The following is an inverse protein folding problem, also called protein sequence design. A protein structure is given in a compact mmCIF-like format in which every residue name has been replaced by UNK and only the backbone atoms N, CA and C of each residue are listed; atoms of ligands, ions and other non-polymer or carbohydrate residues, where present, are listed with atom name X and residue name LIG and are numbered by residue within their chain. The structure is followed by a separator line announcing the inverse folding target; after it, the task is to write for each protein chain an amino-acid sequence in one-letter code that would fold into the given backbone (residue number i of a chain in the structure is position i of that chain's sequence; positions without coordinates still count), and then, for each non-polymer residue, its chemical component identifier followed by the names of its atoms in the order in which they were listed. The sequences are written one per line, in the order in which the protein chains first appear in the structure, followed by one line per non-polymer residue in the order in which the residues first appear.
data_IF_978050419609
#
_entry.id   IF_978050419609
#
_cell.length_a   1.000
_cell.length_b   1.000
_cell.length_c   1.000
_cell.angle_alpha   90.00
_cell.angle_beta   90.00
_cell.angle_gamma   90.00
#
_symmetry.space_group_name_H-M   'P 1'
#
loop_
_entity.id
_entity.type
_entity.pdbx_description
1 polymer ?
#
# COMPACT_ATOMS: atom_id res chain seq x y z
N UNK A 1 -34.92 -25.44 -48.94
CA UNK A 1 -33.98 -25.59 -48.32
C UNK A 1 -33.15 -24.85 -48.19
N UNK A 2 -33.49 -23.44 -47.52
CA UNK A 2 -32.95 -21.86 -47.12
C UNK A 2 -31.23 -21.84 -45.87
N UNK A 3 -30.14 -21.35 -46.85
CA UNK A 3 -29.34 -21.23 -45.93
C UNK A 3 -28.88 -20.30 -45.02
N UNK A 4 -29.19 -20.17 -44.30
CA UNK A 4 -28.64 -19.23 -42.69
C UNK A 4 -27.25 -18.67 -43.15
N UNK A 5 -26.91 -17.95 -43.56
CA UNK A 5 -25.55 -17.04 -43.13
C UNK A 5 -25.96 -16.26 -41.62
N UNK A 6 -25.19 -16.75 -41.33
CA UNK A 6 -25.07 -16.30 -39.95
C UNK A 6 -23.53 -15.39 -40.35
N UNK A 7 -23.48 -13.87 -40.23
CA UNK A 7 -22.49 -12.95 -40.41
C UNK A 7 -22.49 -12.50 -38.56
N UNK A 8 -21.62 -13.17 -38.28
CA UNK A 8 -20.81 -12.35 -36.59
C UNK A 8 -20.49 -11.27 -36.78
N UNK A 9 -20.88 -10.11 -36.77
CA UNK A 9 -20.44 -8.72 -36.89
C UNK A 9 -19.89 -8.50 -35.67
N UNK A 10 -17.88 -8.67 -35.44
CA UNK A 10 -17.45 -8.28 -33.88
C UNK A 10 -17.54 -6.46 -33.87
N UNK A 11 -18.46 -6.12 -33.41
CA UNK A 11 -18.57 -5.02 -32.74
C UNK A 11 -17.42 -4.31 -31.93
N UNK A 12 -16.26 -4.24 -32.16
CA UNK A 12 -15.16 -3.33 -31.23
C UNK A 12 -15.78 -2.64 -30.32
N UNK A 13 -15.36 -2.97 -29.20
CA UNK A 13 -16.13 -2.02 -27.91
C UNK A 13 -14.92 -0.76 -27.68
N UNK A 14 -15.25 0.26 -28.21
CA UNK A 14 -14.30 1.56 -27.84
C UNK A 14 -14.32 1.80 -26.27
N UNK A 15 -13.69 1.64 -25.21
CA UNK A 15 -13.96 2.73 -24.10
C UNK A 15 -13.83 3.92 -24.21
N UNK A 16 -14.58 4.34 -23.59
CA UNK A 16 -15.42 5.98 -23.54
C UNK A 16 -14.91 6.68 -21.81
N UNK A 17 -13.90 6.79 -22.07
CA UNK A 17 -13.63 7.58 -20.67
C UNK A 17 -14.14 9.01 -21.00
N UNK A 18 -15.62 8.79 -20.26
CA UNK A 18 -16.08 10.08 -19.45
C UNK A 18 -15.29 10.83 -18.34
N UNK A 19 -14.74 11.79 -18.47
CA UNK A 19 -14.00 12.74 -17.23
C UNK A 19 -15.47 13.73 -17.13
N UNK A 20 -15.83 13.25 -15.73
CA UNK A 20 -16.62 14.33 -15.28
C UNK A 20 -15.53 14.68 -14.13
N UNK A 21 -16.05 16.23 -13.97
CA UNK A 21 -15.49 17.10 -12.83
C UNK A 21 -17.09 16.90 -11.57
N UNK A 22 -16.58 17.74 -10.90
CA UNK A 22 -16.60 17.42 -9.20
C UNK A 22 -18.58 17.88 -9.43
N UNK A 23 -19.24 16.69 -9.33
CA UNK A 23 -20.79 17.06 -9.06
C UNK A 23 -21.08 16.58 -7.79
N UNK A 24 -20.99 17.07 -6.51
CA UNK A 24 -22.11 16.88 -5.16
C UNK A 24 -22.80 15.51 -5.39
N UNK A 25 -22.75 14.74 -5.17
CA UNK A 25 -23.56 13.28 -4.75
C UNK A 25 -23.99 13.14 -3.54
N UNK A 26 -25.00 13.07 -3.24
CA UNK A 26 -25.34 12.26 -1.84
C UNK A 26 -25.62 11.13 -1.72
N UNK A 27 -24.42 10.75 -0.81
CA UNK A 27 -24.17 8.75 -0.47
C UNK A 27 -25.49 8.58 0.07
N UNK A 28 -26.72 8.01 -0.36
CA UNK A 28 -26.96 6.67 0.13
C UNK A 28 -27.39 5.16 -0.80
N UNK A 29 -27.28 5.35 -2.03
CA UNK A 29 -27.52 4.34 -3.35
C UNK A 29 -26.71 4.12 -4.05
N UNK A 30 -25.47 4.13 -4.01
CA UNK A 30 -24.31 3.69 -5.12
C UNK A 30 -23.54 2.43 -5.07
N UNK A 31 -23.36 2.25 -4.02
CA UNK A 31 -22.22 1.14 -3.26
C UNK A 31 -22.47 -0.34 -3.97
N UNK A 32 -23.99 -0.63 -3.69
CA UNK A 32 -24.71 -1.81 -3.84
C UNK A 32 -24.60 -2.50 -5.93
N UNK A 33 -25.49 -1.25 -6.09
CA UNK A 33 -24.93 -1.48 -7.71
C UNK A 33 -23.82 -1.65 -8.31
N UNK A 34 -22.61 -0.86 -7.69
CA UNK A 34 -21.16 -0.61 -8.16
C UNK A 34 -21.21 -2.32 -8.00
N UNK A 35 -21.11 -3.15 -7.01
CA UNK A 35 -20.96 -4.10 -6.37
C UNK A 35 -21.18 -5.23 -7.47
N UNK A 36 -22.53 -5.19 -7.45
CA UNK A 36 -23.29 -6.03 -8.25
C UNK A 36 -22.67 -5.83 -9.84
N UNK A 37 -22.33 -4.87 -10.26
CA UNK A 37 -21.77 -4.67 -11.66
C UNK A 37 -20.71 -5.11 -12.07
N UNK A 38 -19.56 -5.25 -10.89
CA UNK A 38 -18.53 -6.07 -11.11
C UNK A 38 -18.17 -7.00 -11.03
N UNK A 39 -19.17 -7.91 -10.43
CA UNK A 39 -19.37 -9.06 -10.05
C UNK A 39 -19.69 -9.87 -11.76
N UNK A 40 -21.31 -9.13 -12.01
CA UNK A 40 -21.41 -8.90 -13.53
C UNK A 40 -20.13 -9.31 -14.87
N UNK A 41 -19.49 -8.05 -14.21
CA UNK A 41 -17.95 -8.03 -15.46
C UNK A 41 -17.31 -8.91 -15.38
N UNK A 42 -16.97 -9.21 -13.81
CA UNK A 42 -15.94 -10.58 -13.91
C UNK A 42 -16.77 -11.90 -14.25
N UNK A 43 -17.90 -12.14 -13.83
CA UNK A 43 -18.22 -13.65 -14.30
C UNK A 43 -18.59 -13.28 -16.11
N UNK A 44 -18.47 -12.46 -16.44
CA UNK A 44 -18.79 -12.95 -17.98
C UNK A 44 -17.59 -12.64 -18.67
N UNK A 45 -16.13 -11.82 -18.20
CA UNK A 45 -14.80 -12.02 -18.49
C UNK A 45 -14.21 -13.56 -18.20
N UNK A 46 -14.84 -14.18 -17.30
CA UNK A 46 -14.38 -15.55 -16.98
C UNK A 46 -15.34 -16.10 -17.93
N UNK A 47 -16.53 -16.04 -17.96
CA UNK A 47 -17.18 -16.84 -19.42
C UNK A 47 -16.48 -16.61 -20.78
N UNK A 48 -15.96 -15.40 -21.07
CA UNK A 48 -15.16 -15.02 -22.24
C UNK A 48 -13.99 -16.09 -22.40
N UNK A 49 -13.16 -15.94 -21.32
CA UNK A 49 -11.94 -16.79 -21.28
C UNK A 49 -11.64 -18.53 -21.41
N UNK A 50 -13.05 -18.68 -20.79
CA UNK A 50 -13.58 -20.01 -20.65
C UNK A 50 -14.04 -20.36 -22.21
N UNK A 51 -15.17 -19.84 -22.94
CA UNK A 51 -15.21 -20.18 -24.48
C UNK A 51 -14.00 -19.94 -25.26
N UNK A 52 -12.99 -19.33 -24.58
CA UNK A 52 -11.77 -19.01 -25.81
C UNK A 52 -11.00 -20.17 -25.67
N UNK A 53 -10.42 -20.55 -24.53
CA UNK A 53 -9.78 -21.63 -23.77
C UNK A 53 -10.11 -23.00 -24.59
N UNK A 54 -11.65 -22.78 -24.51
CA UNK A 54 -12.34 -24.75 -25.16
C UNK A 54 -12.68 -24.05 -26.55
N UNK A 55 -12.94 -22.63 -27.10
CA UNK A 55 -12.22 -22.80 -28.88
C UNK A 55 -11.18 -22.68 -29.48
N UNK A 56 -9.95 -23.08 -28.85
CA UNK A 56 -8.80 -23.26 -29.07
C UNK A 56 -9.07 -24.44 -30.06
N UNK A 57 -9.42 -25.27 -30.91
CA UNK A 57 -9.76 -25.63 -32.14
C UNK A 57 -11.00 -25.83 -32.77
N UNK A 58 -11.03 -24.64 -33.41
CA UNK A 58 -12.60 -25.14 -34.62
C UNK A 58 -11.77 -25.98 -35.26
N UNK A 59 -12.04 -27.35 -35.82
CA UNK A 59 -11.83 -27.89 -36.28
C UNK A 59 -12.54 -27.54 -38.05
N UNK A 60 -11.78 -27.04 -38.76
CA UNK A 60 -11.86 -27.09 -40.10
C UNK A 60 -11.94 -28.57 -40.70
N UNK A 61 -12.76 -28.68 -40.68
CA UNK A 61 -13.03 -30.28 -41.89
C UNK A 61 -12.78 -29.20 -42.83
N UNK A 62 -11.98 -29.29 -43.50
CA UNK A 62 -11.79 -29.25 -45.20
C UNK A 62 -10.13 -29.08 -45.67
N UNK A 63 -9.80 -30.51 -46.25
CA UNK A 63 -8.87 -30.82 -47.54
C UNK A 63 -7.56 -30.48 -46.93
N UNK A 64 -6.93 -31.98 -47.24
CA UNK A 64 -5.68 -32.27 -47.33
C UNK A 64 -4.66 -31.51 -47.97
N UNK A 65 -3.91 -30.17 -47.74
CA UNK A 65 -2.89 -29.36 -48.14
C UNK A 65 -1.50 -29.94 -47.16
N UNK A 66 -0.58 -30.73 -47.52
CA UNK A 66 0.28 -31.11 -46.77
C UNK A 66 1.32 -29.61 -47.13
N UNK A 67 1.16 -28.66 -46.32
CA UNK A 67 2.29 -27.57 -46.04
C UNK A 67 3.29 -27.70 -44.87
N UNK A 68 4.58 -27.40 -45.45
CA UNK A 68 5.37 -28.07 -44.15
C UNK A 68 5.56 -27.25 -43.01
N UNK A 69 5.95 -28.12 -41.92
CA UNK A 69 6.34 -28.17 -40.61
C UNK A 69 6.72 -26.39 -40.02
N UNK A 70 5.27 -26.34 -39.24
CA UNK A 70 5.01 -25.44 -38.71
C UNK A 70 5.94 -25.87 -37.56
N UNK A 71 6.99 -25.13 -37.04
CA UNK A 71 7.94 -25.09 -35.93
C UNK A 71 6.36 -25.26 -34.51
N UNK A 72 6.70 -26.45 -34.07
CA UNK A 72 5.81 -26.85 -32.94
C UNK A 72 6.05 -26.06 -31.58
N UNK A 73 4.78 -25.05 -31.45
CA UNK A 73 4.65 -24.34 -30.39
C UNK A 73 5.32 -24.83 -29.42
N UNK A 74 6.64 -24.09 -28.61
CA UNK A 74 7.36 -24.66 -27.55
C UNK A 74 6.18 -24.93 -26.17
N UNK A 75 6.77 -26.08 -25.77
CA UNK A 75 5.40 -26.61 -24.69
C UNK A 75 6.08 -25.74 -23.28
N UNK A 76 4.63 -25.66 -22.94
CA UNK A 76 4.56 -24.88 -21.53
C UNK A 76 6.01 -25.49 -20.62
N UNK A 77 6.13 -26.67 -20.15
CA UNK A 77 7.48 -26.82 -19.48
C UNK A 77 8.68 -25.91 -20.00
N UNK A 78 9.10 -26.09 -21.77
CA UNK A 78 9.71 -25.39 -22.07
C UNK A 78 10.30 -23.98 -21.76
N UNK A 79 8.86 -23.57 -21.86
CA UNK A 79 8.75 -21.60 -21.74
C UNK A 79 8.94 -21.35 -20.07
N UNK A 80 8.91 -22.46 -19.20
CA UNK A 80 8.94 -22.41 -17.86
C UNK A 80 10.84 -22.98 -17.51
N UNK A 81 11.56 -23.31 -18.17
CA UNK A 81 12.81 -23.74 -18.55
C UNK A 81 13.39 -22.68 -18.89
N UNK A 82 13.22 -22.06 -19.90
CA UNK A 82 13.73 -20.74 -20.49
C UNK A 82 13.40 -19.39 -19.75
N UNK A 83 12.58 -19.33 -18.79
CA UNK A 83 11.96 -18.54 -17.74
C UNK A 83 12.96 -18.56 -16.69
N UNK A 84 13.33 -20.05 -16.34
CA UNK A 84 14.05 -19.89 -15.01
C UNK A 84 15.55 -20.08 -15.07
N UNK A 85 16.12 -19.56 -16.91
CA UNK A 85 17.28 -19.62 -17.08
C UNK A 85 17.65 -18.37 -17.37
N UNK A 86 16.35 -17.20 -17.45
CA UNK A 86 16.97 -15.42 -17.56
C UNK A 86 18.22 -15.10 -16.66
N UNK A 87 18.92 -14.21 -17.32
CA UNK A 87 19.86 -13.63 -16.37
C UNK A 87 19.48 -12.14 -15.86
N UNK A 88 19.35 -12.10 -14.93
CA UNK A 88 18.49 -11.21 -14.04
C UNK A 88 19.49 -9.97 -14.67
N UNK A 89 21.07 -10.11 -14.87
CA UNK A 89 21.59 -8.73 -15.46
C UNK A 89 21.37 -8.26 -16.45
N UNK A 90 20.80 -9.10 -18.06
CA UNK A 90 20.65 -8.66 -18.95
C UNK A 90 19.45 -7.58 -19.07
N UNK A 91 19.25 -6.46 -19.62
CA UNK A 91 18.82 -5.37 -19.74
C UNK A 91 17.26 -6.00 -20.43
N UNK A 92 17.61 -7.12 -21.19
CA UNK A 92 16.29 -7.32 -22.26
C UNK A 92 15.75 -8.53 -21.28
N UNK A 93 16.08 -9.36 -20.06
CA UNK A 93 15.51 -9.76 -19.57
C UNK A 93 14.11 -9.71 -18.98
N UNK A 94 13.60 -8.69 -18.48
CA UNK A 94 12.06 -8.35 -18.26
C UNK A 94 11.59 -8.28 -19.95
N UNK A 95 12.17 -8.06 -21.15
CA UNK A 95 11.04 -8.02 -22.20
C UNK A 95 10.98 -9.64 -22.45
N UNK A 96 11.81 -10.24 -22.23
CA UNK A 96 12.12 -12.03 -22.36
C UNK A 96 11.09 -12.44 -21.59
N UNK A 97 11.07 -12.09 -20.37
CA UNK A 97 10.03 -12.80 -19.13
C UNK A 97 8.77 -12.80 -19.63
N UNK A 98 8.13 -11.05 -19.83
CA UNK A 98 6.79 -11.05 -20.33
C UNK A 98 6.73 -11.71 -21.80
N UNK A 99 7.55 -11.84 -22.55
CA UNK A 99 7.04 -12.58 -23.89
C UNK A 99 6.77 -13.58 -23.96
N UNK A 100 7.35 -14.63 -22.54
CA UNK A 100 7.45 -16.05 -22.27
C UNK A 100 6.50 -16.11 -21.55
N UNK A 101 5.79 -15.23 -20.57
CA UNK A 101 4.64 -15.02 -19.54
C UNK A 101 3.48 -15.08 -20.45
N UNK A 102 3.52 -13.99 -21.49
CA UNK A 102 2.19 -14.36 -22.43
C UNK A 102 2.26 -15.02 -23.37
N UNK A 103 3.15 -15.97 -23.36
CA UNK A 103 3.10 -17.36 -23.96
C UNK A 103 2.36 -17.98 -23.16
N UNK A 104 2.50 -18.50 -22.14
CA UNK A 104 1.75 -19.31 -21.19
C UNK A 104 0.39 -18.56 -21.39
N UNK A 105 0.20 -17.44 -21.02
CA UNK A 105 -1.45 -17.50 -21.65
C UNK A 105 -1.55 -17.61 -22.87
N UNK A 106 -1.31 -17.34 -23.55
CA UNK A 106 -1.89 -17.67 -24.93
C UNK A 106 -2.39 -19.29 -24.67
N UNK A 107 -1.46 -19.80 -24.06
CA UNK A 107 -1.86 -21.40 -24.29
C UNK A 107 -2.83 -21.87 -23.44
N UNK A 108 -3.17 -20.76 -22.90
CA UNK A 108 -4.76 -20.87 -21.42
C UNK A 108 -4.66 -22.33 -20.94
N UNK A 109 -5.48 -22.78 -20.70
CA UNK A 109 -5.66 -24.11 -19.76
C UNK A 109 -4.55 -25.59 -20.18
N UNK A 110 -3.97 -25.29 -21.37
CA UNK A 110 -2.70 -26.12 -21.42
C UNK A 110 -1.03 -25.60 -20.59
N UNK A 111 -1.01 -24.59 -19.94
CA UNK A 111 -0.19 -24.04 -19.66
C UNK A 111 -0.16 -24.50 -17.96
N UNK A 112 -1.25 -24.81 -17.50
CA UNK A 112 -1.53 -24.96 -15.96
C UNK A 112 -0.92 -26.10 -15.15
N UNK A 113 -0.90 -26.90 -15.54
CA UNK A 113 0.01 -28.57 -15.40
C UNK A 113 1.35 -27.76 -15.25
N UNK A 114 1.99 -27.15 -16.16
CA UNK A 114 3.50 -26.86 -16.21
C UNK A 114 3.53 -25.94 -15.53
N UNK A 115 2.79 -25.08 -14.73
CA UNK A 115 2.82 -23.79 -13.91
C UNK A 115 2.80 -24.26 -12.44
N UNK A 116 1.55 -25.21 -12.42
CA UNK A 116 1.57 -25.98 -11.09
C UNK A 116 2.79 -26.44 -10.10
N UNK A 117 3.51 -27.07 -11.49
CA UNK A 117 4.57 -28.59 -11.22
C UNK A 117 5.71 -26.88 -10.91
N UNK A 118 6.05 -25.88 -11.31
CA UNK A 118 7.01 -25.24 -11.11
C UNK A 118 6.51 -24.70 -9.43
N UNK A 119 5.14 -24.26 -9.14
CA UNK A 119 5.07 -23.55 -8.17
C UNK A 119 4.91 -24.64 -6.82
N UNK A 120 4.87 -26.05 -6.93
CA UNK A 120 5.11 -27.07 -6.00
C UNK A 120 6.99 -26.79 -5.48
N UNK A 121 7.37 -26.46 -6.37
CA UNK A 121 9.18 -26.70 -5.71
C UNK A 121 9.40 -25.32 -5.45
N UNK A 122 8.57 -24.34 -4.66
CA UNK A 122 8.44 -23.54 -3.73
C UNK A 122 9.97 -22.46 -4.38
N UNK A 123 10.59 -22.75 -5.46
CA UNK A 123 11.81 -21.86 -5.54
C UNK A 123 11.41 -20.64 -6.17
N UNK A 124 11.90 -19.19 -6.27
CA UNK A 124 11.96 -18.15 -6.88
C UNK A 124 13.17 -17.63 -6.84
N UNK A 125 12.92 -17.23 -8.32
CA UNK A 125 13.81 -15.87 -8.98
C UNK A 125 13.78 -14.71 -9.41
N UNK A 126 14.58 -13.56 -8.80
CA UNK A 126 14.31 -12.32 -9.37
C UNK A 126 14.37 -12.21 -10.89
N UNK A 127 13.36 -11.78 -11.37
CA UNK A 127 13.16 -10.82 -12.52
C UNK A 127 13.97 -9.50 -12.97
N UNK A 128 13.57 -8.78 -11.95
CA UNK A 128 13.71 -7.22 -11.69
C UNK A 128 14.41 -6.78 -11.97
N UNK A 129 16.33 -6.91 -12.48
CA UNK A 129 17.52 -6.84 -11.94
C UNK A 129 17.82 -5.31 -12.72
N UNK A 130 16.88 -4.40 -13.27
CA UNK A 130 17.07 -3.45 -13.89
C UNK A 130 16.28 -2.29 -13.88
N UNK A 131 15.35 -2.06 -12.65
CA UNK A 131 14.48 -1.12 -12.48
C UNK A 131 15.25 -0.19 -11.29
N UNK A 132 16.23 -0.50 -10.57
CA UNK A 132 16.64 0.13 -9.42
C UNK A 132 17.66 1.09 -10.26
N UNK A 133 18.28 1.32 -11.22
CA UNK A 133 19.17 2.41 -11.99
C UNK A 133 17.57 3.38 -12.07
N UNK A 134 16.55 2.94 -12.53
CA UNK A 134 15.42 4.05 -13.21
C UNK A 134 14.59 4.86 -12.31
N UNK A 135 14.20 3.99 -11.03
CA UNK A 135 13.61 5.09 -9.64
C UNK A 135 14.56 6.03 -9.25
N UNK A 136 15.52 6.22 -9.29
CA UNK A 136 16.55 7.28 -9.05
C UNK A 136 16.20 8.70 -9.74
N UNK A 137 15.85 8.42 -10.46
CA UNK A 137 15.23 9.83 -11.23
C UNK A 137 14.12 10.78 -10.19
N UNK A 138 14.23 11.20 -9.29
CA UNK A 138 13.05 11.95 -9.02
C UNK A 138 12.74 12.86 -10.17
N UNK A 139 11.54 13.07 -10.07
CA UNK A 139 11.29 14.76 -11.19
C UNK A 139 11.41 15.68 -10.54
N UNK A 140 12.33 16.42 -11.02
CA UNK A 140 12.43 17.87 -10.75
C UNK A 140 11.27 18.24 -10.86
N UNK A 141 10.51 18.80 -9.72
CA UNK A 141 9.40 19.71 -9.70
C UNK A 141 10.41 21.00 -10.03
N UNK A 142 9.95 21.82 -11.16
CA UNK A 142 9.78 22.90 -11.80
C UNK A 142 9.03 23.88 -10.77
N UNK A 143 9.74 25.08 -10.48
CA UNK A 143 9.05 26.32 -9.55
C UNK A 143 9.56 26.95 -11.00
N UNK A 144 8.26 27.13 -11.37
CA UNK A 144 8.73 28.62 -12.16
C UNK A 144 8.39 30.02 -11.32
N UNK A 145 9.09 30.82 -11.40
CA UNK A 145 8.46 32.14 -11.59
C UNK A 145 9.06 32.89 -10.55
N UNK A 146 9.98 34.09 -11.39
CA UNK A 146 10.80 35.19 -10.13
C UNK A 146 12.16 35.76 -11.11
N UNK A 147 11.68 36.49 -12.07
CA UNK A 147 12.23 37.58 -12.48
C UNK A 147 12.74 38.30 -11.87
N UNK A 148 14.37 38.89 -11.10
CA UNK A 148 14.79 40.46 -10.74
C UNK A 148 15.74 40.32 -11.14
N UNK A 149 16.41 41.76 -11.76
CA UNK A 149 17.48 41.95 -12.31
C UNK A 149 18.38 42.73 -11.23
N UNK A 150 19.36 42.27 -11.40
CA UNK A 150 20.76 43.36 -11.05
C UNK A 150 20.94 43.38 -9.63
N UNK A 151 21.98 42.92 -9.15
CA UNK A 151 23.34 43.63 -8.79
C UNK A 151 24.59 43.04 -7.46
N UNK A 152 25.44 42.83 -8.17
CA UNK A 152 26.83 43.06 -7.30
C UNK A 152 27.43 41.89 -6.55
N UNK A 153 28.40 41.34 -7.05
CA UNK A 153 29.03 40.33 -6.31
C UNK A 153 29.60 41.11 -5.05
N UNK A 154 29.87 40.20 -3.54
CA UNK A 154 30.55 40.26 -3.15
C UNK A 154 31.13 38.86 -2.58
N UNK A 155 32.49 38.70 -2.54
CA UNK A 155 33.08 37.18 -2.35
C UNK A 155 33.83 37.73 -1.06
N UNK A 156 33.53 36.89 0.31
CA UNK A 156 34.48 36.77 1.22
C UNK A 156 34.26 35.36 2.30
N UNK A 157 35.42 34.27 1.26
CA UNK A 157 36.10 33.67 2.21
C UNK A 157 35.63 32.88 3.71
N UNK A 158 35.44 31.68 3.88
CA UNK A 158 35.34 31.08 4.99
C UNK A 158 35.14 29.47 5.31
N UNK A 159 36.08 28.89 5.25
CA UNK A 159 36.12 27.34 4.89
C UNK A 159 35.37 26.60 4.94
N UNK A 160 35.47 25.77 3.37
CA UNK A 160 34.94 24.25 3.49
C UNK A 160 35.39 23.33 4.40
N UNK A 161 35.54 23.19 5.56
CA UNK A 161 35.69 22.11 6.25
C UNK A 161 34.20 20.43 5.31
N UNK A 162 35.31 20.17 4.70
CA UNK A 162 34.51 18.76 3.94
C UNK A 162 33.78 17.86 5.23
N UNK A 163 32.88 17.93 5.07
CA UNK A 163 31.62 16.81 5.93
C UNK A 163 31.91 16.01 5.39
N UNK A 164 33.34 14.90 5.49
CA UNK A 164 33.53 13.42 5.74
C UNK A 164 31.97 12.99 6.06
N UNK A 165 31.76 12.03 4.47
CA UNK A 165 30.80 11.13 5.16
C UNK A 165 30.81 10.42 5.87
N UNK A 166 30.72 10.11 6.97
CA UNK A 166 30.96 8.73 7.76
C UNK A 166 30.82 7.87 7.47
N UNK A 167 30.84 7.09 7.12
CA UNK A 167 30.34 5.30 6.76
C UNK A 167 29.06 5.19 7.89
N UNK A 168 28.21 5.41 7.52
CA UNK A 168 26.69 5.32 8.11
C UNK A 168 26.73 3.75 8.90
N UNK A 169 26.54 3.69 10.25
CA UNK A 169 26.76 2.37 10.54
C UNK A 169 25.10 1.77 10.87
N UNK A 170 24.06 2.33 10.28
CA UNK A 170 23.05 2.25 10.51
C UNK A 170 21.75 2.04 9.50
N UNK A 171 22.35 1.42 8.56
CA UNK A 171 21.54 0.60 8.00
C UNK A 171 20.07 -0.22 8.08
N UNK A 172 20.83 -1.14 8.90
CA UNK A 172 20.22 -2.21 9.98
C UNK A 172 19.21 -1.23 10.53
N UNK A 173 19.69 -0.87 11.67
CA UNK A 173 18.40 0.21 12.57
C UNK A 173 17.45 1.12 11.94
N UNK A 174 17.63 1.56 10.78
CA UNK A 174 16.82 2.01 9.80
C UNK A 174 15.83 1.02 8.77
N UNK A 175 16.15 -0.44 9.47
CA UNK A 175 15.17 -1.34 9.17
C UNK A 175 14.15 -1.95 10.98
N UNK A 176 14.18 -0.19 11.85
CA UNK A 176 13.85 -0.52 12.91
C UNK A 176 11.93 -0.21 12.95
N UNK A 177 11.16 -1.74 13.57
CA UNK A 177 10.18 -2.01 13.56
C UNK A 177 9.19 -0.41 13.34
N UNK A 178 9.19 0.23 14.70
CA UNK A 178 8.72 1.72 15.15
C UNK A 178 8.22 2.28 13.33
N UNK A 179 9.43 2.74 12.69
CA UNK A 179 9.64 3.38 11.65
C UNK A 179 8.43 3.38 10.55
N UNK A 180 8.01 1.87 10.28
CA UNK A 180 7.20 1.57 9.55
C UNK A 180 6.23 2.19 9.68
N UNK A 181 5.64 2.86 11.07
CA UNK A 181 4.37 3.27 11.30
C UNK A 181 4.13 4.54 10.17
N UNK A 182 5.09 5.72 10.04
CA UNK A 182 5.12 6.70 9.20
C UNK A 182 5.36 6.40 7.77
N UNK A 183 5.01 5.00 7.54
CA UNK A 183 5.27 4.74 6.08
C UNK A 183 4.13 4.27 5.36
N UNK A 184 3.23 4.61 4.51
CA UNK A 184 2.82 4.02 3.73
C UNK A 184 2.74 2.50 3.72
N UNK A 185 1.76 1.76 3.75
CA UNK A 185 1.72 0.75 3.54
C UNK A 185 2.15 -0.38 2.17
N UNK A 186 3.25 -0.98 1.59
CA UNK A 186 3.99 -1.23 0.46
C UNK A 186 2.64 -1.42 -0.59
N UNK A 187 2.52 -0.93 -1.86
CA UNK A 187 1.37 -1.07 -2.67
C UNK A 187 1.92 -2.56 -3.86
N UNK A 188 1.28 -3.37 -4.71
CA UNK A 188 1.41 -4.03 -5.65
C UNK A 188 1.53 -3.16 -6.59
N UNK A 189 3.14 -3.78 -6.98
CA UNK A 189 3.40 -2.89 -8.71
C UNK A 189 2.89 -4.19 -9.40
N UNK A 190 2.29 -4.04 -10.23
CA UNK A 190 1.39 -4.96 -11.75
C UNK A 190 2.10 -5.04 -12.89
N UNK A 191 2.67 -3.60 -12.99
CA UNK A 191 3.08 -3.42 -14.11
C UNK A 191 4.19 -4.50 -14.84
N UNK A 192 4.80 -4.68 -13.85
CA UNK A 192 6.21 -6.01 -14.24
C UNK A 192 6.14 -6.95 -13.28
N UNK A 193 6.64 -8.42 -13.09
CA UNK A 193 6.68 -9.27 -12.86
C UNK A 193 8.18 -8.97 -12.07
N UNK A 194 8.12 -8.38 -10.77
CA UNK A 194 9.46 -8.72 -9.77
C UNK A 194 9.95 -9.86 -9.44
N UNK A 195 9.16 -11.11 -9.83
CA UNK A 195 9.79 -11.97 -9.26
C UNK A 195 9.23 -13.36 -10.46
N UNK A 196 10.07 -14.43 -10.88
CA UNK A 196 9.40 -15.44 -11.74
C UNK A 196 8.01 -16.36 -10.48
N UNK A 197 7.64 -16.40 -9.89
CA UNK A 197 6.35 -16.82 -9.42
C UNK A 197 5.33 -16.00 -9.56
N UNK A 198 5.85 -14.38 -8.84
CA UNK A 198 4.97 -13.67 -9.17
C UNK A 198 4.57 -13.49 -10.62
N UNK A 199 5.65 -13.47 -11.56
CA UNK A 199 4.91 -13.76 -13.07
C UNK A 199 4.00 -14.82 -13.53
N UNK A 200 4.12 -15.96 -12.96
CA UNK A 200 3.34 -17.08 -13.08
C UNK A 200 2.23 -17.26 -12.10
N UNK A 201 1.75 -16.48 -11.35
CA UNK A 201 1.19 -15.90 -10.78
C UNK A 201 0.35 -15.16 -11.53
N UNK A 202 0.85 -14.37 -12.25
CA UNK A 202 -0.01 -13.33 -13.21
C UNK A 202 -0.25 -13.58 -14.46
N UNK A 203 0.31 -14.85 -15.20
CA UNK A 203 0.21 -15.12 -16.20
C UNK A 203 -1.40 -16.23 -16.21
N UNK A 204 -1.39 -17.24 -14.51
CA UNK A 204 -2.38 -17.69 -14.09
C UNK A 204 -3.26 -16.50 -14.10
N UNK A 205 -3.64 -15.67 -13.46
CA UNK A 205 -4.33 -14.58 -13.30
C UNK A 205 -5.39 -14.39 -14.98
N UNK A 206 -4.56 -13.97 -15.43
CA UNK A 206 -4.58 -14.03 -17.03
C UNK A 206 -5.41 -14.84 -18.00
N UNK A 207 -4.73 -16.44 -17.54
CA UNK A 207 -5.50 -17.53 -18.38
C UNK A 207 -6.88 -17.21 -17.20
N UNK A 208 -7.13 -16.55 -16.62
CA UNK A 208 -8.98 -16.68 -15.76
C UNK A 208 -9.97 -17.30 -15.71
N UNK A 209 -9.53 -18.94 -16.35
CA UNK A 209 -10.58 -19.61 -16.06
C UNK A 209 -10.89 -20.75 -14.77
N UNK A 210 -11.28 -21.50 -14.93
CA UNK A 210 -12.11 -22.05 -13.61
C UNK A 210 -10.50 -23.07 -13.27
N UNK A 211 -9.74 -23.54 -13.69
CA UNK A 211 -8.58 -24.51 -13.81
C UNK A 211 -7.55 -23.48 -13.10
N UNK A 212 -7.70 -22.15 -13.94
CA UNK A 212 -6.74 -21.29 -13.13
C UNK A 212 -6.52 -20.50 -11.80
N UNK A 213 -8.30 -20.23 -12.02
CA UNK A 213 -8.30 -19.82 -10.19
C UNK A 213 -7.95 -21.14 -9.29
N UNK A 214 -8.95 -22.23 -9.54
CA UNK A 214 -8.43 -23.12 -8.61
C UNK A 214 -6.91 -23.33 -8.10
N UNK A 215 -5.84 -23.27 -9.55
CA UNK A 215 -4.14 -22.58 -9.24
C UNK A 215 -4.14 -21.86 -8.21
N UNK A 216 -4.82 -20.56 -8.35
CA UNK A 216 -4.08 -20.02 -7.29
C UNK A 216 -4.86 -20.04 -6.29
N UNK A 217 -6.22 -20.42 -5.68
CA UNK A 217 -6.40 -21.09 -4.27
C UNK A 217 -5.49 -21.80 -4.26
N UNK A 218 -4.96 -22.76 -4.88
CA UNK A 218 -4.18 -23.76 -4.05
C UNK A 218 -2.74 -23.56 -3.97
N UNK A 219 -2.24 -22.24 -4.61
CA UNK A 219 -1.07 -21.52 -3.83
C UNK A 219 -1.50 -20.55 -2.78
N UNK A 220 -2.61 -19.75 -2.69
CA UNK A 220 -3.04 -19.63 -1.18
C UNK A 220 -2.83 -20.05 -0.46
N UNK A 221 -3.42 -21.44 -0.44
CA UNK A 221 -3.28 -22.18 0.63
C UNK A 221 -2.16 -22.92 1.62
N UNK A 222 -1.07 -22.62 -0.02
CA UNK A 222 0.15 -23.50 0.65
C UNK A 222 1.24 -22.39 0.76
N UNK A 223 1.46 -21.11 0.06
CA UNK A 223 2.41 -20.15 0.20
C UNK A 223 2.69 -19.24 1.47
N UNK A 224 4.13 -19.25 1.88
CA UNK A 224 4.50 -18.70 2.90
C UNK A 224 5.31 -17.42 2.70
N UNK A 225 4.70 -16.70 1.35
CA UNK A 225 4.74 -15.63 1.17
C UNK A 225 4.09 -14.46 0.90
N UNK A 226 4.17 -13.00 2.08
CA UNK A 226 3.20 -11.95 2.20
C UNK A 226 3.10 -11.55 0.63
N UNK A 227 3.85 -11.50 -0.45
CA UNK A 227 3.83 -10.13 -1.78
C UNK A 227 2.88 -11.56 -2.43
N UNK A 228 2.44 -13.01 -2.32
CA UNK A 228 2.23 -13.62 -2.98
C UNK A 228 0.76 -13.39 -2.51
N UNK A 229 0.46 -13.71 -0.86
CA UNK A 229 -0.99 -13.24 -0.35
C UNK A 229 -1.70 -11.81 -1.23
N UNK A 230 -0.75 -10.95 -1.39
CA UNK A 230 -1.38 -9.77 -1.57
C UNK A 230 -1.41 -9.83 -3.03
N UNK A 231 -0.61 -10.47 -3.62
CA UNK A 231 -1.04 -10.48 -5.53
C UNK A 231 -2.49 -11.17 -5.40
N UNK A 232 -2.45 -12.38 -4.68
CA UNK A 232 -3.67 -13.53 -4.89
C UNK A 232 -4.98 -13.10 -4.06
N UNK A 233 -5.19 -11.55 -3.47
CA UNK A 233 -6.01 -10.83 -2.77
C UNK A 233 -6.31 -10.18 -4.36
N UNK A 234 -5.49 -9.31 -4.68
CA UNK A 234 -5.88 -8.57 -5.76
C UNK A 234 -6.70 -9.64 -7.26
N UNK A 235 -5.68 -10.65 -7.22
CA UNK A 235 -5.84 -11.90 -8.44
C UNK A 235 -7.44 -12.27 -7.88
N UNK A 236 -8.10 -12.84 -6.97
CA UNK A 236 -9.13 -13.68 -6.55
C UNK A 236 -10.43 -12.48 -6.55
N UNK A 237 -9.68 -11.09 -6.18
CA UNK A 237 -11.11 -10.21 -5.83
C UNK A 237 -11.23 -9.97 -7.45
N UNK A 238 -10.55 -9.78 -8.32
CA UNK A 238 -10.94 -9.82 -9.71
C UNK A 238 -11.63 -10.33 -10.62
N UNK A 239 -11.06 -12.12 -10.14
CA UNK A 239 -12.16 -12.96 -11.15
C UNK A 239 -12.91 -13.38 -10.26
N UNK A 240 -13.23 -13.32 -8.96
CA UNK A 240 -14.31 -13.85 -8.41
C UNK A 240 -14.70 -12.73 -7.20
N UNK A 241 -15.09 -11.76 -6.97
CA UNK A 241 -15.08 -10.57 -6.14
C UNK A 241 -16.17 -10.70 -4.90
N UNK A 242 -14.91 -10.89 -3.81
CA UNK A 242 -15.91 -11.24 -2.69
C UNK A 242 -16.29 -12.87 -2.25
N UNK A 243 -15.78 -14.25 -3.49
CA UNK A 243 -16.15 -14.86 -2.68
C UNK A 243 -14.51 -15.71 -1.96
N UNK A 244 -13.56 -15.63 -1.84
CA UNK A 244 -12.67 -15.69 -1.47
C UNK A 244 -11.78 -14.79 0.02
N UNK A 245 -12.87 -13.67 0.32
CA UNK A 245 -12.25 -12.69 0.97
C UNK A 245 -11.85 -13.33 2.31
N UNK A 246 -12.47 -14.46 3.33
CA UNK A 246 -12.30 -15.02 4.34
C UNK A 246 -11.24 -16.06 4.35
N UNK A 247 -11.28 -16.55 3.23
CA UNK A 247 -9.78 -17.15 2.80
C UNK A 247 -8.54 -16.59 2.70
N UNK A 248 -8.56 -15.33 1.88
CA UNK A 248 -7.59 -14.40 1.96
C UNK A 248 -6.88 -13.64 3.55
N UNK A 249 -8.07 -13.24 3.84
CA UNK A 249 -7.80 -12.82 5.18
C UNK A 249 -7.27 -13.53 6.30
N UNK A 250 -7.59 -14.92 6.41
CA UNK A 250 -7.28 -15.91 7.00
C UNK A 250 -5.97 -16.17 6.86
N UNK A 251 -5.42 -16.39 5.99
CA UNK A 251 -4.23 -16.65 4.92
C UNK A 251 -3.08 -15.42 5.79
N UNK A 252 -3.65 -13.92 5.82
CA UNK A 252 -2.82 -12.82 5.94
C UNK A 252 -2.13 -13.38 7.32
N UNK A 253 -4.15 -13.27 8.26
CA UNK A 253 -3.59 -13.65 9.95
C UNK A 253 -2.93 -14.52 10.02
N UNK A 254 -2.85 -15.82 9.64
CA UNK A 254 -1.93 -16.91 10.08
C UNK A 254 -0.69 -16.79 9.37
N UNK A 255 -0.48 -16.26 8.82
CA UNK A 255 1.57 -16.10 8.25
C UNK A 255 1.92 -15.04 8.70
N UNK A 256 0.65 -13.62 9.46
CA UNK A 256 1.31 -12.85 10.60
C UNK A 256 1.86 -13.18 11.73
N UNK A 257 0.61 -14.18 12.32
CA UNK A 257 0.68 -14.73 13.48
C UNK A 257 2.09 -15.77 13.96
N UNK A 258 1.80 -16.34 12.71
CA UNK A 258 3.19 -17.15 12.77
C UNK A 258 4.58 -17.07 11.53
N UNK A 259 5.35 -16.33 11.57
CA UNK A 259 6.03 -15.47 10.65
C UNK A 259 6.91 -16.37 10.55
N UNK A 260 7.39 -16.93 9.57
CA UNK A 260 8.64 -17.45 9.18
C UNK A 260 10.14 -16.69 9.19
N UNK A 261 11.57 -17.01 10.07
CA UNK A 261 12.34 -16.31 9.88
C UNK A 261 12.96 -16.15 8.03
N UNK A 262 13.07 -14.89 7.83
CA UNK A 262 13.37 -14.52 6.25
C UNK A 262 15.31 -15.02 6.64
N UNK A 263 15.56 -15.49 5.34
CA UNK A 263 16.93 -15.86 5.23
C UNK A 263 17.80 -14.78 4.80
N UNK A 264 19.38 -14.79 5.26
CA UNK A 264 20.04 -13.66 4.29
C UNK A 264 19.89 -13.35 3.36
N UNK A 265 19.60 -14.42 2.54
CA UNK A 265 19.51 -13.89 1.35
C UNK A 265 17.87 -13.49 0.20
N UNK A 266 17.14 -13.07 1.48
CA UNK A 266 15.53 -12.94 1.53
C UNK A 266 15.82 -11.95 -0.01
N UNK A 267 14.69 -11.89 -0.83
CA UNK A 267 14.27 -11.34 -1.89
C UNK A 267 13.85 -9.80 -0.69
N UNK A 268 13.99 -8.77 -1.41
CA UNK A 268 13.31 -6.79 -1.58
C UNK A 268 11.80 -7.52 -1.01
N UNK A 269 11.02 -8.28 -1.75
CA UNK A 269 9.32 -8.34 -1.99
C UNK A 269 9.27 -9.34 -0.43
N UNK A 270 9.81 -10.28 0.03
CA UNK A 270 9.85 -10.87 1.36
C UNK A 270 9.95 -9.79 2.54
N UNK A 271 11.16 -9.11 2.36
CA UNK A 271 11.12 -8.18 3.45
C UNK A 271 9.94 -7.46 3.57
N UNK A 272 9.44 -6.50 2.88
CA UNK A 272 8.18 -6.29 2.95
C UNK A 272 6.67 -7.10 3.23
N UNK A 273 7.06 -8.45 3.97
CA UNK A 273 5.90 -9.21 4.12
C UNK A 273 4.90 -9.22 4.87
N UNK A 274 5.44 -8.22 6.48
CA UNK A 274 4.75 -7.47 7.18
C UNK A 274 3.43 -6.75 6.54
N UNK A 275 4.47 -5.80 6.00
CA UNK A 275 3.97 -4.68 5.35
C UNK A 275 2.58 -4.99 3.81
N UNK A 276 2.68 -6.30 3.56
CA UNK A 276 1.81 -6.35 2.51
C UNK A 276 0.33 -7.00 3.23
N UNK A 277 0.92 -7.57 4.05
CA UNK A 277 0.03 -8.59 5.14
C UNK A 277 -1.27 -7.62 5.87
N UNK A 278 -0.60 -6.45 6.59
CA UNK A 278 -1.20 -5.44 7.22
C UNK A 278 -1.84 -4.37 6.36
N UNK A 279 -1.59 -4.04 4.89
CA UNK A 279 -2.21 -3.72 4.18
C UNK A 279 -3.28 -4.15 3.49
N UNK A 280 -3.35 -5.54 3.14
CA UNK A 280 -4.75 -6.40 3.26
C UNK A 280 -5.72 -6.50 4.71
N UNK A 281 -5.06 -6.12 5.67
CA UNK A 281 -6.20 -6.52 7.11
C UNK A 281 -7.12 -4.74 7.33
N UNK A 282 -5.59 -4.01 7.01
CA UNK A 282 -6.76 -2.58 6.73
C UNK A 282 -7.67 -2.28 5.60
N UNK A 283 -7.13 -2.53 4.70
CA UNK A 283 -8.28 -2.52 3.54
C UNK A 283 -9.93 -3.05 3.58
N UNK A 284 -9.46 -4.18 4.24
CA UNK A 284 -10.72 -5.01 4.87
C UNK A 284 -11.51 -4.80 5.96
N UNK A 285 -10.70 -3.44 6.90
CA UNK A 285 -11.21 -3.35 8.19
C UNK A 285 -11.26 -4.61 8.99
N UNK A 286 -10.38 -5.81 9.05
CA UNK A 286 -10.34 -6.52 9.50
C UNK A 286 -10.40 -7.01 11.10
N UNK A 287 -11.31 -6.80 11.88
CA UNK A 287 -11.37 -7.32 13.58
C UNK A 287 -11.01 -8.31 13.64
N UNK A 288 -10.57 -9.17 13.45
CA UNK A 288 -10.28 -11.10 14.03
C UNK A 288 -8.83 -10.72 14.70
N UNK A 289 -8.15 -10.08 13.72
CA UNK A 289 -6.86 -9.96 14.30
C UNK A 289 -6.41 -8.83 14.96
N UNK A 290 -7.43 -8.08 15.88
CA UNK A 290 -7.36 -6.87 17.04
C UNK A 290 -6.33 -7.33 17.96
N UNK A 291 -6.33 -8.66 18.61
CA UNK A 291 -5.72 -9.29 19.92
C UNK A 291 -4.68 -9.50 19.36
N UNK A 292 -4.57 -10.42 18.36
CA UNK A 292 -3.11 -10.81 17.96
C UNK A 292 -2.10 -9.72 17.85
N UNK A 293 -2.80 -8.84 17.48
CA UNK A 293 -2.21 -7.11 16.85
C UNK A 293 -1.36 -6.60 18.07
N UNK A 294 -2.60 -6.41 19.22
CA UNK A 294 -1.99 -5.60 20.60
C UNK A 294 -0.97 -6.62 21.61
N UNK A 295 -0.77 -8.00 20.89
CA UNK A 295 0.18 -9.15 21.69
C UNK A 295 1.40 -8.90 20.88
N UNK A 296 1.46 -8.34 19.22
CA UNK A 296 2.44 -8.12 18.44
C UNK A 296 2.68 -6.32 18.33
N UNK A 297 2.20 -5.65 18.85
CA UNK A 297 2.16 -4.08 19.00
C UNK A 297 4.19 -3.73 19.70
N UNK A 298 3.95 -4.36 21.02
CA UNK A 298 4.88 -4.36 21.90
C UNK A 298 5.38 -5.59 22.21
N UNK A 299 6.89 -6.06 21.05
CA UNK A 299 7.92 -7.35 21.81
C UNK A 299 8.27 -7.36 23.20
N UNK A 300 8.56 -8.23 23.39
CA UNK A 300 9.08 -8.56 25.54
C UNK A 300 10.69 -7.98 25.04
N UNK A 301 11.12 -7.43 23.95
CA UNK A 301 12.59 -6.36 23.62
C UNK A 301 12.34 -5.34 24.14
N UNK A 302 10.79 -4.35 24.03
CA UNK A 302 10.61 -3.59 24.42
C UNK A 302 10.21 -2.79 22.76
N UNK A 303 10.71 -3.47 21.75
CA UNK A 303 10.82 -2.56 20.34
C UNK A 303 9.05 -2.95 20.08
N UNK A 304 9.14 -1.62 19.60
CA UNK A 304 7.53 -1.48 18.36
C UNK A 304 7.10 -2.08 16.98
N UNK A 305 6.34 -2.52 16.72
CA UNK A 305 5.96 -3.17 15.48
C UNK A 305 4.62 -1.78 15.19
N UNK A 306 5.57 -1.13 14.15
CA UNK A 306 4.81 -0.06 13.36
C UNK A 306 4.01 -0.50 12.41
N UNK A 307 3.90 -1.72 11.85
CA UNK A 307 3.03 -2.40 11.40
C UNK A 307 1.55 -2.37 11.74
N UNK A 308 1.98 -2.80 12.95
CA UNK A 308 0.94 -3.73 13.94
C UNK A 308 0.17 -1.79 14.75
N UNK A 309 1.17 -1.14 15.06
CA UNK A 309 0.23 0.27 15.44
C UNK A 309 -0.40 0.71 14.43
N UNK A 310 -0.34 0.94 12.96
CA UNK A 310 -0.65 1.92 11.57
C UNK A 310 -2.17 0.78 11.90
N UNK A 311 -2.26 -0.71 11.76
CA UNK A 311 -3.48 -1.28 11.59
C UNK A 311 -4.06 -1.06 12.93
N UNK A 312 -3.90 -1.30 13.94
CA UNK A 312 -4.88 -1.25 15.03
C UNK A 312 -5.18 0.26 14.97
N UNK A 313 -4.65 1.59 14.82
CA UNK A 313 -5.45 3.24 14.29
C UNK A 313 -6.19 3.01 13.39
N UNK A 314 -5.93 2.26 12.35
CA UNK A 314 -6.62 2.79 11.18
C UNK A 314 -8.36 1.56 10.79
N UNK A 315 -7.49 0.64 11.70
CA UNK A 315 -9.40 -0.65 11.71
C UNK A 315 -10.03 -0.02 12.94
N UNK A 316 -9.40 0.11 14.41
CA UNK A 316 -10.02 0.30 15.64
C UNK A 316 -10.68 2.31 15.43
N UNK A 317 -10.03 3.14 14.51
CA UNK A 317 -10.26 4.37 14.41
C UNK A 317 -9.59 5.08 16.24
N UNK A 318 -11.18 5.76 16.90
CA UNK A 318 -10.69 6.07 18.66
C UNK A 318 -10.90 4.96 18.95
N UNK A 319 -11.52 3.95 19.10
CA UNK A 319 -11.39 3.05 19.84
C UNK A 319 -9.95 1.96 20.30
N UNK A 320 -9.37 2.38 19.51
CA UNK A 320 -7.59 1.83 19.46
C UNK A 320 -7.33 2.84 20.81
N UNK A 321 -7.64 3.80 21.61
CA UNK A 321 -6.74 5.18 22.21
C UNK A 321 -6.61 4.00 23.26
N UNK A 322 -7.56 3.13 23.78
CA UNK A 322 -7.00 2.46 25.08
C UNK A 322 -5.84 1.90 25.45
N UNK A 323 -5.59 1.01 23.87
CA UNK A 323 -4.63 0.16 23.19
C UNK A 323 -3.23 1.30 23.38
N UNK A 324 -3.30 2.58 23.15
CA UNK A 324 -2.23 2.99 22.50
C UNK A 324 -2.02 3.72 23.61
N UNK A 325 -3.02 4.14 24.44
CA UNK A 325 -2.56 4.49 26.03
C UNK A 325 -1.44 3.73 26.80
N UNK A 326 -1.96 2.30 27.10
CA UNK A 326 -1.52 1.35 27.56
C UNK A 326 0.39 1.37 26.60
N UNK A 327 0.68 1.15 25.10
CA UNK A 327 1.66 1.24 24.93
C UNK A 327 2.34 2.43 25.07
N UNK A 328 1.45 3.92 25.22
CA UNK A 328 2.55 5.19 25.89
C UNK A 328 3.33 4.87 27.38
N UNK A 329 2.37 4.15 27.89
CA UNK A 329 3.02 3.91 29.57
C UNK A 329 3.96 2.65 29.62
N UNK A 330 4.43 2.52 28.23
CA UNK A 330 4.75 0.82 28.88
C UNK A 330 6.79 0.96 28.58
N UNK A 331 6.72 1.03 30.31
CA UNK A 331 8.50 1.15 30.21
C UNK A 331 9.14 0.78 29.43
N UNK A 332 9.10 -0.52 28.37
CA UNK A 332 9.92 -1.57 28.28
C UNK A 332 10.05 -0.17 26.41
N UNK A 333 9.18 0.57 26.23
CA UNK A 333 9.70 1.14 25.33
C UNK A 333 10.46 2.49 25.19
N UNK A 334 11.41 2.35 25.27
CA UNK A 334 12.67 3.31 25.36
C UNK A 334 12.96 4.27 24.62
N UNK A 335 13.29 3.45 22.70
CA UNK A 335 13.71 4.10 21.97
C UNK A 335 12.43 5.76 21.67
N UNK A 336 13.25 6.92 21.42
CA UNK A 336 12.55 7.81 21.02
C UNK A 336 11.45 7.94 19.53
N UNK A 337 11.92 6.99 18.66
CA UNK A 337 11.11 7.26 17.28
C UNK A 337 9.81 6.54 17.98
N UNK A 338 9.80 5.21 18.81
CA UNK A 338 8.66 4.14 18.82
C UNK A 338 7.88 5.25 19.74
N UNK A 339 8.24 5.43 21.24
CA UNK A 339 7.59 6.64 21.57
C UNK A 339 7.01 7.81 20.91
N UNK A 340 7.55 8.45 20.20
CA UNK A 340 6.52 9.38 19.21
C UNK A 340 5.88 8.84 18.43
N UNK A 341 5.84 7.37 17.68
CA UNK A 341 4.73 7.10 16.94
C UNK A 341 3.53 6.49 17.59
N UNK A 342 3.88 6.05 18.73
CA UNK A 342 2.24 5.85 19.59
C UNK A 342 1.95 6.87 20.02
N UNK A 343 2.57 8.05 20.39
CA UNK A 343 2.00 9.55 20.57
C UNK A 343 1.24 10.30 19.99
N UNK A 344 1.65 9.76 18.45
CA UNK A 344 1.69 10.40 17.23
C UNK A 344 -0.01 9.31 16.68
N UNK A 345 0.32 8.42 16.89
CA UNK A 345 -0.96 7.52 16.56
C UNK A 345 -2.25 7.74 17.76
N UNK A 346 -2.14 7.97 18.84
CA UNK A 346 -3.05 8.56 19.70
C UNK A 346 -3.71 9.75 19.25
N UNK A 347 -2.84 11.02 18.75
CA UNK A 347 -3.20 11.88 18.52
C UNK A 347 -3.60 12.38 17.26
N UNK A 348 -4.13 11.18 16.76
CA UNK A 348 -4.87 11.06 15.06
C UNK A 348 -6.77 11.54 15.82
N UNK A 349 -7.02 11.53 16.77
CA UNK A 349 -7.91 11.98 17.05
C UNK A 349 -8.20 12.37 18.03
N UNK A 350 -7.54 13.93 18.42
CA UNK A 350 -7.53 15.28 19.23
C UNK A 350 -8.94 15.77 18.85
N UNK A 351 -9.67 16.28 19.12
CA UNK A 351 -10.90 16.98 19.10
C UNK A 351 -12.02 15.69 18.47
N UNK A 352 -11.69 14.51 18.66
CA UNK A 352 -12.88 13.78 18.79
C UNK A 352 -12.77 12.15 19.65
N UNK A 353 -12.32 12.14 20.63
CA UNK A 353 -12.00 11.57 21.85
C UNK A 353 -11.01 12.36 23.32
N UNK A 354 -11.99 11.81 23.76
CA UNK A 354 -11.85 12.78 25.53
C UNK A 354 -10.30 12.38 25.81
N UNK A 355 -9.93 10.99 25.89
CA UNK A 355 -8.63 10.39 26.35
C UNK A 355 -7.33 11.12 25.31
N UNK A 356 -7.81 10.92 24.04
CA UNK A 356 -7.05 11.31 23.12
C UNK A 356 -6.84 13.16 23.39
N UNK A 357 -7.46 13.60 24.12
CA UNK A 357 -7.52 14.98 24.35
C UNK A 357 -6.58 15.12 25.21
N UNK A 358 -6.71 14.31 26.74
CA UNK A 358 -5.64 14.53 27.43
C UNK A 358 -4.53 14.04 27.61
N UNK A 359 -3.90 13.41 26.54
CA UNK A 359 -2.51 12.85 25.99
C UNK A 359 -2.02 14.24 25.08
N UNK A 360 -2.74 14.80 24.87
CA UNK A 360 -2.46 15.92 24.00
C UNK A 360 -2.06 17.12 24.91
N UNK A 361 -2.82 17.38 26.21
CA UNK A 361 -2.78 18.07 27.38
C UNK A 361 -0.92 17.93 28.14
N UNK A 362 -1.00 16.17 28.28
CA UNK A 362 0.00 15.69 28.98
C UNK A 362 1.97 15.78 27.86
N UNK A 363 1.52 15.24 26.73
CA UNK A 363 2.28 15.94 25.55
C UNK A 363 2.68 17.60 25.81
N UNK A 364 1.88 18.39 25.79
CA UNK A 364 2.24 19.89 25.65
C UNK A 364 3.05 19.74 27.34
N UNK A 365 2.57 19.37 28.48
CA UNK A 365 3.28 19.79 29.77
C UNK A 365 4.41 19.04 29.41
N UNK A 366 4.52 17.59 28.76
CA UNK A 366 6.11 17.51 28.90
C UNK A 366 7.05 18.03 28.13
N UNK A 367 6.54 18.64 27.12
CA UNK A 367 7.38 19.40 26.13
C UNK A 367 7.54 20.95 26.95
N UNK A 368 6.61 21.10 27.41
CA UNK A 368 7.25 22.60 28.72
C UNK A 368 8.02 22.80 29.40
N UNK A 369 8.06 21.14 30.24
CA UNK A 369 8.95 20.66 31.01
C UNK A 369 10.27 20.71 30.64
N UNK A 370 10.59 20.51 29.72
CA UNK A 370 12.24 20.79 28.55
C UNK A 370 12.11 21.45 28.12
N UNK A 371 11.53 23.07 28.71
CA UNK A 371 12.23 24.44 28.00
C UNK A 371 12.60 24.80 28.89
N UNK A 372 13.93 25.02 28.33
CA UNK A 372 15.40 25.67 29.39
C UNK A 372 15.45 27.21 29.62
N UNK A 373 15.27 27.50 30.84
CA UNK A 373 14.83 29.20 30.93
C UNK A 373 16.22 30.08 30.54
N UNK A 374 15.40 31.01 29.87
CA UNK A 374 16.33 31.77 29.37
C UNK A 374 17.10 31.49 27.70
N UNK A 375 16.72 30.33 27.40
CA UNK A 375 16.80 29.71 25.72
C UNK A 375 15.81 30.20 25.24
N UNK A 376 15.29 30.53 23.88
CA UNK A 376 14.53 30.54 22.92
C UNK A 376 13.77 29.40 23.14
N UNK A 377 12.42 29.39 23.07
CA UNK A 377 11.21 28.65 22.99
C UNK A 377 11.45 26.99 21.84
N UNK A 378 11.27 26.11 22.98
CA UNK A 378 11.94 25.02 22.16
C UNK A 378 10.50 24.69 21.35
N UNK A 379 10.10 24.64 20.32
CA UNK A 379 9.09 24.38 19.24
C UNK A 379 9.32 23.02 18.31
N UNK A 380 10.50 22.31 18.98
CA UNK A 380 10.74 20.58 18.45
C UNK A 380 10.04 20.07 19.55
N UNK A 381 10.23 20.45 20.84
CA UNK A 381 9.27 19.60 21.98
C UNK A 381 7.94 19.67 21.26
N UNK A 382 7.20 20.91 21.12
CA UNK A 382 5.66 21.72 20.39
C UNK A 382 5.15 20.47 19.25
N UNK A 383 6.24 19.86 18.32
CA UNK A 383 5.66 19.95 17.49
C UNK A 383 4.85 19.05 17.07
N UNK A 384 4.67 17.86 18.12
CA UNK A 384 3.88 17.23 17.76
C UNK A 384 1.92 17.61 18.09
N UNK A 385 2.46 18.14 19.33
CA UNK A 385 0.83 18.77 19.72
C UNK A 385 0.73 20.00 18.65
N UNK A 386 1.25 20.51 17.65
CA UNK A 386 0.63 21.25 16.91
C UNK A 386 0.29 20.64 16.16
N UNK A 387 1.30 19.48 15.62
CA UNK A 387 0.55 18.78 14.33
C UNK A 387 -0.53 18.18 14.18
N UNK A 388 -0.87 17.90 15.45
CA UNK A 388 -2.65 17.35 15.87
C UNK A 388 -3.32 18.45 15.73
N UNK A 389 -3.39 19.14 16.29
CA UNK A 389 -4.36 20.26 16.41
C UNK A 389 -4.44 20.93 14.61
N UNK A 390 -3.77 20.86 14.19
CA UNK A 390 -4.33 21.47 13.08
C UNK A 390 -3.94 19.95 11.94
N UNK A 391 -4.04 18.53 11.87
CA UNK A 391 -4.17 17.59 11.20
C UNK A 391 -5.70 17.67 10.58
N UNK A 392 -5.24 17.40 9.32
CA UNK A 392 -6.23 17.44 8.28
C UNK A 392 -7.54 18.63 8.39
N UNK A 393 -6.77 19.95 9.10
CA UNK A 393 -7.99 20.55 8.56
C UNK A 393 -9.55 20.36 7.53
N UNK A 394 -8.62 20.48 6.37
CA UNK A 394 -9.37 20.69 5.03
C UNK A 394 -10.92 19.61 5.26
N UNK A 395 -10.35 18.69 5.84
CA UNK A 395 -11.25 17.33 5.22
C UNK A 395 -11.80 17.20 6.81
N UNK A 396 -11.56 17.01 7.98
CA UNK A 396 -12.45 16.85 8.85
C UNK A 396 -13.60 17.77 9.71
N UNK A 397 -14.54 17.06 9.92
CA UNK A 397 -15.72 17.62 10.57
C UNK A 397 -15.47 18.93 11.12
N UNK A 398 -16.62 19.84 11.06
CA UNK A 398 -16.77 21.11 11.82
C UNK A 398 -16.95 21.08 13.11
N UNK A 399 -17.55 20.47 14.02
CA UNK A 399 -17.94 20.01 15.13
C UNK A 399 -16.01 19.36 15.66
N UNK A 400 -15.39 18.80 14.96
CA UNK A 400 -14.15 18.30 15.42
C UNK A 400 -13.38 19.84 15.38
N UNK A 401 -13.16 19.89 14.37
CA UNK A 401 -12.36 21.66 14.34
C UNK A 401 -12.80 22.88 15.28
N UNK A 402 -14.36 22.95 16.14
CA UNK A 402 -14.83 23.59 17.08
C UNK A 402 -13.93 22.62 18.81
N UNK A 403 -14.27 21.52 18.46
CA UNK A 403 -13.44 21.01 19.91
C UNK A 403 -12.01 21.02 19.92
N UNK A 404 -11.28 21.37 18.76
CA UNK A 404 -9.89 21.04 18.75
C UNK A 404 -10.22 23.06 19.43
N UNK A 405 -10.66 23.93 18.43
CA UNK A 405 -10.35 25.06 19.33
C UNK A 405 -10.55 25.03 20.74
N UNK A 406 -11.84 24.93 20.81
CA UNK A 406 -11.93 24.49 22.48
C UNK A 406 -10.61 23.57 23.40
N UNK A 407 -9.80 22.90 22.63
CA UNK A 407 -8.74 22.44 23.54
C UNK A 407 -7.81 23.70 23.08
N UNK A 408 -7.62 24.18 22.73
CA UNK A 408 -6.50 25.78 22.32
C UNK A 408 -6.71 26.75 23.36
N UNK A 409 -8.40 26.56 23.77
CA UNK A 409 -8.46 27.87 24.74
C UNK A 409 -7.61 26.98 26.10
N UNK A 410 -8.05 25.57 26.18
CA UNK A 410 -8.03 24.95 27.82
C UNK A 410 -6.57 25.17 27.88
N UNK A 411 -5.57 24.68 26.60
CA UNK A 411 -4.08 24.61 26.53
C UNK A 411 -3.24 25.80 27.11
N UNK A 412 -4.33 27.23 26.69
CA UNK A 412 -3.79 28.59 27.45
C UNK A 412 -4.32 28.73 28.38
N UNK A 413 -5.57 27.98 29.19
CA UNK A 413 -5.61 28.51 30.42
C UNK A 413 -4.90 27.49 31.41
N UNK A 414 -4.45 26.18 31.05
CA UNK A 414 -3.42 25.88 31.80
C UNK A 414 -2.63 26.11 31.90
N UNK A 415 -1.50 26.54 30.78
CA UNK A 415 -0.30 26.58 30.54
C UNK A 415 0.64 27.67 30.97
N UNK A 416 -0.71 29.22 30.34
CA UNK A 416 -0.23 30.57 30.52
C UNK A 416 1.08 30.91 29.95
N UNK A 417 1.62 30.56 28.76
CA UNK A 417 3.19 30.80 28.32
C UNK A 417 3.21 31.43 27.33
N UNK A 418 3.85 32.43 27.04
CA UNK A 418 3.73 33.87 25.75
C UNK A 418 4.38 33.02 25.01
N UNK A 419 5.11 32.68 24.58
CA UNK A 419 5.47 31.82 23.15
C UNK A 419 4.79 31.12 22.90
N UNK A 420 4.35 30.07 23.55
CA UNK A 420 3.22 28.88 23.17
C UNK A 420 1.82 29.47 23.16
N UNK A 421 1.20 30.95 23.70
CA UNK A 421 0.10 31.14 22.99
C UNK A 421 0.09 32.15 22.19
N UNK A 422 1.35 32.71 21.62
CA UNK A 422 1.25 33.06 20.07
C UNK A 422 1.21 31.73 19.13
N UNK A 423 1.60 30.60 19.35
CA UNK A 423 1.78 29.66 18.44
C UNK A 423 0.15 29.43 18.17
N UNK A 424 -0.58 29.15 19.21
CA UNK A 424 -2.21 28.68 19.59
C UNK A 424 -2.57 29.65 19.24
N UNK A 425 -2.61 31.41 18.98
CA UNK A 425 -3.50 32.11 18.31
C UNK A 425 -3.99 31.84 16.68
N UNK A 426 -2.42 31.26 16.39
CA UNK A 426 -2.28 31.22 15.08
C UNK A 426 -3.10 30.08 14.35
N UNK A 427 -2.98 29.13 15.47
CA UNK A 427 -3.63 27.81 15.10
C UNK A 427 -5.06 28.35 14.81
N UNK A 428 -5.95 29.09 16.31
CA UNK A 428 -6.91 29.15 16.41
C UNK A 428 -7.73 30.06 14.86
N UNK A 429 -6.83 30.69 14.75
CA UNK A 429 -7.44 31.49 14.03
C UNK A 429 -7.70 31.63 12.28
N UNK A 430 -6.43 30.00 12.05
CA UNK A 430 -6.41 29.16 10.97
C UNK A 430 -7.58 28.28 10.71
N UNK A 431 -8.41 27.51 12.07
CA UNK A 431 -9.25 26.72 12.21
C UNK A 431 -10.40 27.52 12.25
N UNK A 432 -10.82 29.00 12.95
CA UNK A 432 -11.73 29.73 12.75
C UNK A 432 -12.03 29.88 11.60
N UNK A 433 -11.05 30.78 10.04
CA UNK A 433 -11.09 30.89 8.96
C UNK A 433 -11.93 29.60 8.03
N UNK A 434 -11.34 28.27 8.27
CA UNK A 434 -11.68 27.32 8.27
C UNK A 434 -13.17 26.95 8.05
N UNK A 435 -13.67 27.32 9.20
CA UNK A 435 -15.00 27.09 9.87
C UNK A 435 -15.76 28.22 8.75
N UNK A 436 -15.83 29.43 8.97
CA UNK A 436 -16.54 30.48 8.60
C UNK A 436 -16.75 30.25 7.03
N UNK A 437 -15.09 30.15 6.08
CA UNK A 437 -15.49 29.94 4.54
C UNK A 437 -16.54 28.52 4.19
N UNK A 438 -16.62 27.45 5.06
CA UNK A 438 -17.50 26.48 4.85
C UNK A 438 -18.68 26.82 4.85
N UNK A 439 -18.97 27.57 6.42
CA UNK A 439 -20.11 28.43 6.57
C UNK A 439 -20.77 29.47 4.77
N UNK A 440 -19.64 29.57 4.67
CA UNK A 440 -20.20 30.95 2.93
C UNK A 440 -20.20 29.97 2.25
N UNK A 441 -19.72 29.00 1.60
CA UNK A 441 -19.95 28.18 0.90
C UNK A 441 -21.26 27.50 1.12
N UNK A 442 -22.05 27.49 1.63
CA UNK A 442 -23.23 25.95 2.26
C UNK A 442 -24.35 27.67 2.09
N UNK A 443 -24.52 29.03 1.95
CA UNK A 443 -25.14 29.78 1.40
C UNK A 443 -25.37 29.87 -0.06
#
# INVERSE_FOLDING_TARGET
IAGIIVAALVAGTAVYIFKTGPASISSTGNSENAAAMSTRIASLNKQLKQAQAQAGRVDVIETKVEVPVTPALPSAESIIEKLTKLDATDKRTLRRAVYYLETLVDQGDAAIPAIRKFMDKNVDLDISASLSDRRLVKPQLNKKGGIKDGKEAKEKKGGKEAFKKSEDPDKTKRKASAWNYFRPFPRMETDYPTTLRLGLLEATHNIGTDQAEALLLEVLDATARGVEIAYLELSLQELSPGEYLDKILKAARDLLADMPALSEDAMEVDLQTKGYLYAILVKYKDLDFVETAKDLLVRPDGSLDGHALSYLRQVLGADAIPILQTAINDNRITDGVARYAVRDAALYYVGQNAQANQILMDVVREGLEKQVEGEKFNWGEMKLSYTSLMRDVEIQSDQVLINRRQLIQDIREEFNHSELNQGLDRMDGALGRTLEGRQESKK
#
